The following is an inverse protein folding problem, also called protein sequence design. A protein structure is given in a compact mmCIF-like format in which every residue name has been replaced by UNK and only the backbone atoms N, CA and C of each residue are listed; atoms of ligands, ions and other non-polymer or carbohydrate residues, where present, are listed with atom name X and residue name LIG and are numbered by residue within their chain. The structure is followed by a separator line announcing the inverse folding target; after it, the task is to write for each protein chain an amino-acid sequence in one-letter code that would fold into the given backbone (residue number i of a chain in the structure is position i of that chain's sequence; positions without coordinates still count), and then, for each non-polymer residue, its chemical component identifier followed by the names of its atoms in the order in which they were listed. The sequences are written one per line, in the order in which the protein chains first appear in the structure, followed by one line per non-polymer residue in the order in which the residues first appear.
data_IF_028921139473
#
_entry.id   IF_028921139473
#
_cell.length_a   1.000
_cell.length_b   1.000
_cell.length_c   1.000
_cell.angle_alpha   90.00
_cell.angle_beta   90.00
_cell.angle_gamma   90.00
#
_symmetry.space_group_name_H-M   'P 1'
#
loop_
_entity.id
_entity.type
_entity.pdbx_description
1 polymer ?
#
# COMPACT_ATOMS: atom_id res chain seq x y z
N UNK A 1 4.76 24.70 -12.74
CA UNK A 1 4.01 23.64 -12.38
C UNK A 1 5.06 22.19 -11.94
N UNK A 2 6.50 22.08 -11.87
CA UNK A 2 6.72 21.00 -11.92
C UNK A 2 7.21 21.18 -10.10
N UNK A 3 7.23 22.15 -9.49
CA UNK A 3 7.20 22.17 -7.79
C UNK A 3 6.15 21.76 -6.90
N UNK A 4 4.61 21.50 -7.84
CA UNK A 4 3.98 20.60 -7.42
C UNK A 4 3.73 19.33 -7.67
N UNK A 5 4.04 19.08 -8.53
CA UNK A 5 4.44 17.49 -9.01
C UNK A 5 5.52 16.81 -8.14
N UNK A 6 6.76 17.64 -8.18
CA UNK A 6 7.80 16.99 -7.35
C UNK A 6 7.24 16.64 -5.54
N UNK A 7 6.79 17.73 -5.24
CA UNK A 7 6.47 18.12 -3.24
C UNK A 7 5.50 17.27 -3.69
N UNK A 8 4.02 16.67 -4.70
CA UNK A 8 3.11 15.69 -4.46
C UNK A 8 4.00 14.37 -4.49
N UNK A 9 4.88 14.23 -5.49
CA UNK A 9 5.74 12.57 -4.93
C UNK A 9 6.39 12.45 -3.93
N UNK A 10 7.25 13.64 -3.49
CA UNK A 10 7.84 13.10 -2.15
C UNK A 10 7.04 13.09 -0.69
N UNK A 11 5.58 14.09 -0.95
CA UNK A 11 5.13 14.30 0.13
C UNK A 11 4.40 12.35 -0.04
N UNK A 12 3.93 11.64 -0.69
CA UNK A 12 3.51 10.30 -0.98
C UNK A 12 4.70 9.38 -0.27
N UNK A 13 5.55 9.44 -0.15
CA UNK A 13 6.65 8.53 -0.11
C UNK A 13 7.05 9.06 1.68
N UNK A 14 6.63 9.83 2.14
CA UNK A 14 6.71 10.61 3.27
C UNK A 14 5.53 10.28 4.01
N UNK A 15 4.73 10.29 3.53
CA UNK A 15 2.95 9.72 4.16
C UNK A 15 3.45 8.46 4.05
N UNK A 16 3.99 7.22 3.23
CA UNK A 16 3.51 6.00 3.05
C UNK A 16 4.83 5.62 4.84
N UNK A 17 5.73 6.55 4.35
CA UNK A 17 6.57 6.15 5.44
C UNK A 17 6.57 6.30 7.35
N UNK A 18 5.68 6.91 6.75
CA UNK A 18 4.74 7.99 8.29
C UNK A 18 3.60 6.90 8.50
N UNK A 19 2.75 6.83 7.82
CA UNK A 19 2.03 5.70 8.20
C UNK A 19 2.42 4.30 8.74
N UNK A 20 3.06 3.69 7.77
CA UNK A 20 3.62 2.26 8.45
C UNK A 20 4.45 2.46 9.73
N UNK A 21 5.80 4.35 10.12
CA UNK A 21 6.12 4.16 11.38
C UNK A 21 4.59 4.20 12.42
N UNK A 22 4.04 4.77 12.48
CA UNK A 22 2.28 4.80 13.21
C UNK A 22 1.50 3.71 13.34
N UNK A 23 1.39 2.86 12.27
CA UNK A 23 0.38 1.32 12.36
C UNK A 23 1.45 0.49 13.54
N UNK A 24 2.28 0.35 13.48
CA UNK A 24 3.29 -0.69 15.08
C UNK A 24 2.82 0.17 16.14
N UNK A 25 2.96 0.97 16.57
CA UNK A 25 2.72 1.58 17.61
C UNK A 25 0.83 1.85 18.38
N UNK A 26 0.99 1.88 16.81
CA UNK A 26 -1.00 2.02 17.12
C UNK A 26 -1.87 0.55 17.56
N UNK A 27 -1.00 -0.07 16.81
CA UNK A 27 -1.36 -1.71 17.17
C UNK A 27 -1.06 -2.07 18.45
N UNK A 28 0.12 -1.86 18.60
CA UNK A 28 0.35 -2.13 20.20
C UNK A 28 -0.50 -1.34 21.18
N UNK A 29 -0.95 -0.49 20.78
CA UNK A 29 -2.04 0.06 22.14
C UNK A 29 -3.04 -0.84 21.98
N UNK A 30 -3.81 -1.18 20.93
CA UNK A 30 -5.18 -1.50 20.58
C UNK A 30 -5.37 -2.83 21.73
N UNK A 31 -3.83 -3.55 21.18
CA UNK A 31 -3.61 -4.92 21.44
C UNK A 31 -3.08 -4.64 23.24
N UNK A 32 -2.79 -4.23 23.41
CA UNK A 32 -2.84 -3.46 25.39
C UNK A 32 -3.62 -3.27 25.90
N UNK A 33 -4.71 -2.01 25.61
CA UNK A 33 -6.18 -1.64 25.85
C UNK A 33 -7.22 -2.63 25.69
N UNK A 34 -6.99 -3.82 24.84
CA UNK A 34 -8.09 -4.34 24.73
C UNK A 34 -8.18 -5.68 25.08
N UNK A 35 -6.78 -5.54 25.85
CA UNK A 35 -5.79 -6.83 25.97
C UNK A 35 -6.24 -8.45 25.53
N UNK A 36 -5.98 -8.36 24.27
CA UNK A 36 -6.20 -8.95 22.79
C UNK A 36 -5.12 -10.44 22.96
N UNK A 37 -6.00 -11.45 24.05
CA UNK A 37 -5.02 -12.59 24.19
C UNK A 37 -4.63 -13.41 22.96
N UNK A 38 -3.77 -13.50 22.51
CA UNK A 38 -3.65 -14.51 21.44
C UNK A 38 -4.16 -15.78 22.00
N UNK A 39 -4.82 -16.29 20.50
CA UNK A 39 -5.43 -17.57 21.03
C UNK A 39 -4.15 -18.75 21.15
N UNK A 40 -3.84 -19.59 21.89
CA UNK A 40 -3.33 -20.29 22.13
C UNK A 40 -3.36 -21.66 21.31
N UNK A 41 -4.22 -21.67 20.14
CA UNK A 41 -3.99 -23.10 18.80
C UNK A 41 -3.10 -22.09 17.64
N UNK A 42 -1.61 -22.66 18.06
CA UNK A 42 -0.65 -22.33 17.58
C UNK A 42 -0.59 -22.71 16.13
N UNK A 43 -2.16 -23.03 15.24
CA UNK A 43 -1.74 -23.03 13.77
C UNK A 43 -1.60 -21.42 12.93
N UNK A 44 -0.55 -21.49 12.95
CA UNK A 44 -0.26 -20.01 12.23
C UNK A 44 -1.22 -20.16 10.85
N UNK A 45 -2.26 -19.61 11.01
CA UNK A 45 -2.74 -19.30 9.64
C UNK A 45 -1.88 -18.14 8.72
N UNK A 46 -0.40 -18.21 8.51
CA UNK A 46 0.56 -17.50 8.13
C UNK A 46 1.43 -18.73 7.60
N UNK A 47 1.10 -18.90 6.78
CA UNK A 47 2.23 -20.08 5.86
C UNK A 47 1.39 -21.46 6.26
N UNK A 48 1.38 -22.08 4.94
CA UNK A 48 0.45 -23.36 4.82
C UNK A 48 1.75 -24.40 5.52
N UNK A 49 0.40 -24.94 6.37
CA UNK A 49 0.80 -26.39 6.73
C UNK A 49 0.97 -27.31 5.80
N UNK A 50 2.08 -28.01 5.55
CA UNK A 50 2.29 -28.94 4.09
C UNK A 50 2.11 -30.38 4.59
N UNK A 51 1.18 -30.30 5.70
CA UNK A 51 1.46 -31.70 6.57
C UNK A 51 -0.41 -32.27 6.77
N UNK A 52 -1.26 -31.86 5.74
CA UNK A 52 -2.29 -32.88 5.54
C UNK A 52 -2.78 -33.39 4.47
N UNK A 53 -2.81 -34.54 4.12
CA UNK A 53 -3.51 -34.73 2.40
C UNK A 53 -4.62 -34.13 2.23
N UNK A 54 -4.85 -32.98 2.11
CA UNK A 54 -6.49 -32.15 1.93
C UNK A 54 -6.07 -32.01 0.47
N UNK A 55 -6.75 -32.64 -0.59
CA UNK A 55 -7.46 -32.47 -1.52
C UNK A 55 -8.04 -31.07 -1.78
N UNK A 56 -6.97 -30.63 -2.68
CA UNK A 56 -6.85 -28.98 -3.58
C UNK A 56 -8.09 -28.76 -3.64
N UNK A 57 -8.68 -27.44 -2.73
CA UNK A 57 -10.13 -27.29 -2.62
C UNK A 57 -10.45 -26.48 -3.56
N UNK A 58 -11.07 -26.76 -4.87
CA UNK A 58 -10.48 -26.05 -6.02
C UNK A 58 -11.62 -24.87 -6.38
N UNK A 59 -12.94 -25.10 -4.89
CA UNK A 59 -13.55 -24.22 -4.50
C UNK A 59 -13.44 -23.07 -3.92
N UNK A 60 -12.67 -23.18 -3.51
CA UNK A 60 -11.64 -21.86 -2.46
C UNK A 60 -11.01 -21.21 -3.35
N UNK A 61 -10.19 -21.51 -4.13
CA UNK A 61 -9.38 -20.61 -5.13
C UNK A 61 -10.64 -19.94 -6.60
N UNK A 62 -11.82 -20.96 -6.73
CA UNK A 62 -12.74 -20.11 -7.56
C UNK A 62 -14.03 -19.01 -6.80
N UNK A 63 -14.14 -19.71 -5.22
CA UNK A 63 -14.24 -18.45 -4.44
C UNK A 63 -13.67 -17.09 -4.08
N UNK A 64 -12.20 -17.44 -4.17
CA UNK A 64 -11.58 -16.33 -3.91
C UNK A 64 -11.38 -15.16 -5.34
N UNK A 65 -11.29 -16.15 -6.52
CA UNK A 65 -11.70 -15.36 -7.68
C UNK A 65 -12.95 -14.59 -8.19
N UNK A 66 -13.79 -15.24 -7.43
CA UNK A 66 -15.30 -15.21 -7.66
C UNK A 66 -15.51 -13.58 -6.68
N UNK A 67 -15.01 -13.71 -5.52
CA UNK A 67 -15.11 -12.42 -4.99
C UNK A 67 -14.47 -11.26 -5.44
N UNK A 68 -12.82 -11.70 -5.94
CA UNK A 68 -12.23 -10.48 -6.70
C UNK A 68 -12.99 -10.17 -7.64
N UNK A 69 -13.76 -10.93 -8.77
CA UNK A 69 -14.30 -10.33 -9.83
C UNK A 69 -15.67 -9.02 -9.70
N UNK A 70 -16.03 -10.04 -8.04
CA UNK A 70 -17.33 -9.24 -8.04
C UNK A 70 -16.55 -7.22 -7.18
N UNK A 71 -15.92 -7.83 -6.48
CA UNK A 71 -15.05 -6.40 -6.34
C UNK A 71 -14.39 -5.31 -7.20
N UNK A 72 -14.05 -5.93 -8.58
CA UNK A 72 -13.79 -5.23 -9.61
C UNK A 72 -15.24 -4.43 -10.26
N UNK A 73 -16.12 -4.99 -9.97
CA UNK A 73 -17.09 -5.04 -10.89
C UNK A 73 -18.26 -3.93 -9.77
N UNK A 74 -17.81 -4.06 -8.69
CA UNK A 74 -18.51 -2.94 -7.61
C UNK A 74 -17.66 -1.60 -7.60
N UNK A 75 -15.82 -1.98 -7.89
CA UNK A 75 -15.24 -0.93 -8.00
C UNK A 75 -15.48 0.10 -9.22
N UNK A 76 -16.05 -0.42 -10.43
CA UNK A 76 -16.05 -0.40 -11.39
C UNK A 76 -17.30 1.04 -11.21
N UNK A 77 -18.35 0.51 -10.69
CA UNK A 77 -19.57 0.42 -10.44
C UNK A 77 -19.62 2.48 -9.82
N UNK A 78 -18.52 2.44 -8.66
CA UNK A 78 -18.19 3.28 -7.42
C UNK A 78 -17.21 4.27 -8.63
N UNK A 79 -16.78 3.79 -9.72
CA UNK A 79 -15.52 5.17 -10.68
C UNK A 79 -16.64 5.91 -10.88
N UNK A 80 -17.52 5.06 -11.67
CA UNK A 80 -18.66 6.20 -12.53
C UNK A 80 -19.29 7.34 -12.12
N UNK A 81 -19.26 6.83 -10.27
CA UNK A 81 -20.24 7.40 -9.07
C UNK A 81 -19.13 8.50 -9.27
N UNK A 82 -17.86 8.22 -9.19
CA UNK A 82 -16.79 9.64 -8.51
C UNK A 82 -16.63 10.67 -10.00
N UNK A 83 -16.94 9.56 -11.30
CA UNK A 83 -17.02 10.26 -12.42
C UNK A 83 -18.15 11.49 -12.36
N UNK A 84 -19.16 11.61 -12.05
CA UNK A 84 -20.46 12.48 -11.72
C UNK A 84 -19.61 13.73 -11.03
N UNK A 85 -19.04 13.20 -10.23
CA UNK A 85 -19.00 14.25 -8.85
C UNK A 85 -17.49 15.12 -9.20
N UNK A 86 -16.70 14.60 -10.78
CA UNK A 86 -15.89 15.26 -11.31
C UNK A 86 -14.80 15.09 -10.60
N UNK A 87 -14.13 14.06 -9.58
CA UNK A 87 -13.16 13.55 -9.30
C UNK A 87 -12.84 12.32 -9.79
N UNK A 88 -11.60 12.29 -10.65
CA UNK A 88 -10.50 11.41 -11.78
C UNK A 88 -9.26 11.36 -10.47
N UNK A 89 -10.45 10.11 -10.13
CA UNK A 89 -9.03 9.13 -9.49
C UNK A 89 -8.75 8.44 -10.06
N UNK A 90 -7.39 7.33 -10.14
CA UNK A 90 -7.24 6.12 -10.88
C UNK A 90 -8.21 5.16 -10.24
N UNK A 91 -8.49 4.11 -11.45
CA UNK A 91 -9.57 3.16 -11.22
C UNK A 91 -9.53 2.15 -10.02
N UNK A 92 -7.84 1.91 -9.82
CA UNK A 92 -7.33 1.12 -8.52
C UNK A 92 -7.62 1.66 -7.09
N UNK A 93 -8.37 2.92 -6.81
CA UNK A 93 -8.33 3.91 -5.61
C UNK A 93 -9.98 3.07 -5.58
N UNK A 94 -10.38 3.48 -6.60
CA UNK A 94 -12.03 3.06 -6.50
C UNK A 94 -12.28 1.57 -6.30
N UNK A 95 -11.62 0.57 -6.71
CA UNK A 95 -11.48 -0.86 -6.96
C UNK A 95 -11.29 -1.06 -5.20
N UNK A 96 -10.33 -0.72 -4.79
CA UNK A 96 -9.71 -0.74 -3.45
C UNK A 96 -10.63 -0.05 -1.99
N UNK A 97 -11.27 0.82 -2.14
CA UNK A 97 -12.63 1.21 -1.66
C UNK A 97 -13.46 0.52 -1.41
N UNK A 98 -13.67 -0.15 -2.71
CA UNK A 98 -14.96 -1.62 -2.74
C UNK A 98 -14.52 -2.75 -2.16
N UNK A 99 -13.38 -3.27 -2.51
CA UNK A 99 -12.69 -4.36 -1.84
C UNK A 99 -13.01 -3.85 0.28
N UNK A 100 -12.82 -2.76 0.55
CA UNK A 100 -12.89 -2.76 1.91
C UNK A 100 -14.48 -2.90 2.16
N UNK A 101 -15.14 -2.18 1.47
CA UNK A 101 -16.87 -2.21 1.77
C UNK A 101 -17.07 -3.35 1.89
N UNK A 102 -17.23 -4.19 0.81
CA UNK A 102 -17.61 -5.62 0.83
C UNK A 102 -16.56 -6.82 1.93
N UNK A 103 -15.39 -6.17 2.23
CA UNK A 103 -14.82 -7.23 2.99
C UNK A 103 -15.37 -6.29 4.89
N UNK A 104 -15.55 -5.19 4.87
CA UNK A 104 -16.02 -4.92 5.91
C UNK A 104 -17.64 -5.50 6.17
N UNK A 105 -18.61 -5.30 4.82
CA UNK A 105 -19.69 -5.48 5.09
C UNK A 105 -20.14 -6.72 5.43
N UNK A 106 -19.30 -7.68 4.53
CA UNK A 106 -19.65 -8.88 5.44
C UNK A 106 -18.97 -9.43 6.57
N UNK A 107 -17.55 -8.89 7.40
CA UNK A 107 -17.50 -8.97 8.71
C UNK A 107 -18.73 -8.20 9.57
N UNK A 108 -19.49 -7.29 9.11
CA UNK A 108 -20.70 -6.72 10.26
C UNK A 108 -22.12 -7.34 9.41
N UNK A 109 -22.08 -8.15 8.89
CA UNK A 109 -23.59 -8.58 8.47
C UNK A 109 -23.33 -10.10 9.10
N UNK A 110 -22.01 -10.54 9.00
CA UNK A 110 -21.89 -12.64 9.43
C UNK A 110 -21.04 -12.29 11.03
N UNK A 111 -22.12 -11.58 11.91
CA UNK A 111 -21.75 -11.60 13.56
C UNK A 111 -22.15 -12.65 13.69
N UNK A 112 -22.46 -13.66 13.20
CA UNK A 112 -22.72 -15.20 13.98
C UNK A 112 -22.65 -16.46 12.48
N UNK A 113 -21.57 -16.77 12.58
CA UNK A 113 -21.05 -18.38 12.46
C UNK A 113 -19.71 -17.95 11.24
N UNK A 114 -18.38 -18.24 11.84
CA UNK A 114 -17.02 -18.21 11.09
C UNK A 114 -16.98 -19.42 10.44
N UNK A 115 -17.32 -19.49 9.25
CA UNK A 115 -16.93 -20.81 9.02
C UNK A 115 -15.46 -20.94 7.95
N UNK A 116 -14.66 -21.40 8.42
CA UNK A 116 -13.32 -21.41 8.75
C UNK A 116 -12.49 -22.01 7.28
N UNK A 117 -13.17 -21.84 6.59
CA UNK A 117 -12.47 -23.26 5.42
C UNK A 117 -12.56 -22.03 4.21
N UNK A 118 -13.31 -20.65 4.38
CA UNK A 118 -13.03 -19.87 3.10
C UNK A 118 -11.90 -18.52 2.76
N UNK A 119 -11.28 -18.81 4.23
CA UNK A 119 -10.09 -17.60 4.14
C UNK A 119 -8.75 -18.05 3.52
N UNK A 120 -8.32 -19.43 3.89
CA UNK A 120 -7.21 -19.86 3.21
C UNK A 120 -6.78 -19.32 1.48
N UNK A 121 -7.97 -19.39 0.93
CA UNK A 121 -8.07 -19.52 -0.88
C UNK A 121 -7.56 -17.69 -1.19
N UNK A 122 -7.86 -17.07 0.06
CA UNK A 122 -7.94 -15.21 -0.25
C UNK A 122 -6.50 -14.93 -0.21
N UNK A 123 -5.68 -15.47 1.21
CA UNK A 123 -4.56 -15.20 1.50
C UNK A 123 -3.52 -15.16 0.41
N UNK A 124 -3.79 -16.80 -0.23
CA UNK A 124 -2.70 -17.00 -1.48
C UNK A 124 -2.76 -16.25 -2.25
N UNK A 125 -3.86 -16.15 -2.79
CA UNK A 125 -3.53 -15.23 -4.14
C UNK A 125 -3.20 -13.80 -3.86
N UNK A 126 -3.87 -12.80 -2.92
CA UNK A 126 -2.73 -11.96 -2.13
C UNK A 126 -1.22 -11.96 -2.50
N UNK A 127 -0.87 -12.52 -1.66
CA UNK A 127 0.51 -12.77 -1.36
C UNK A 127 0.87 -13.32 -2.63
N UNK A 128 1.09 -13.58 -3.68
CA UNK A 128 1.23 -13.26 -5.21
C UNK A 128 1.07 -12.24 -5.91
N UNK A 129 -0.16 -12.10 -5.44
CA UNK A 129 -0.40 -10.28 -6.30
C UNK A 129 0.19 -9.17 -5.63
N UNK A 130 0.57 -9.55 -4.44
CA UNK A 130 1.21 -8.36 -3.56
C UNK A 130 2.79 -8.62 -4.33
N UNK A 131 3.16 -9.51 -4.13
CA UNK A 131 4.68 -10.02 -4.24
C UNK A 131 4.43 -9.65 -6.13
N UNK A 132 3.89 -10.05 -6.84
CA UNK A 132 3.87 -9.28 -8.42
C UNK A 132 3.71 -7.59 -8.53
N UNK A 133 3.23 -7.26 -8.13
CA UNK A 133 3.23 -5.57 -7.48
C UNK A 133 4.28 -4.78 -7.23
N UNK A 134 4.79 -5.70 -5.99
CA UNK A 134 6.17 -5.17 -5.23
C UNK A 134 7.31 -5.57 -6.71
N UNK A 135 7.79 -6.03 -7.37
CA UNK A 135 8.35 -6.72 -7.94
C UNK A 135 8.43 -5.54 -9.09
N UNK A 136 7.07 -5.54 -10.05
CA UNK A 136 7.12 -4.61 -10.81
C UNK A 136 7.34 -3.17 -10.18
N UNK A 137 6.64 -2.54 -9.12
CA UNK A 137 7.35 -1.63 -8.87
C UNK A 137 8.96 -1.16 -8.44
N UNK A 138 9.56 -2.33 -7.89
CA UNK A 138 11.27 -2.24 -7.68
C UNK A 138 11.84 -2.42 -9.32
N UNK A 139 11.32 -3.10 -10.13
CA UNK A 139 12.07 -2.79 -11.66
C UNK A 139 12.01 -1.65 -12.38
N UNK A 140 10.81 -0.62 -12.10
CA UNK A 140 10.11 0.17 -12.49
C UNK A 140 10.91 1.97 -11.96
N UNK A 141 11.96 1.49 -10.18
CA UNK A 141 12.21 2.16 -9.80
C UNK A 141 13.45 2.80 -10.29
N UNK A 142 13.84 3.90 -11.21
CA UNK A 142 14.97 4.59 -10.92
C UNK A 142 15.75 4.87 -9.92
N UNK A 143 15.92 4.18 -9.08
CA UNK A 143 17.06 5.49 -8.02
C UNK A 143 17.80 5.79 -8.31
N UNK A 144 18.52 5.98 -9.47
CA UNK A 144 19.35 7.40 -9.58
C UNK A 144 18.80 8.33 -10.37
N UNK A 145 17.25 8.60 -10.22
CA UNK A 145 16.56 9.58 -10.52
C UNK A 145 16.18 10.34 -9.32
N UNK A 146 16.67 9.40 -8.10
CA UNK A 146 16.45 10.03 -6.52
C UNK A 146 17.84 10.49 -6.44
N UNK A 147 18.52 10.03 -6.83
CA UNK A 147 20.10 10.79 -6.51
C UNK A 147 20.57 11.74 -7.02
N UNK A 148 19.57 12.24 -8.07
CA UNK A 148 20.36 13.41 -8.92
C UNK A 148 18.95 15.08 -8.11
N UNK A 149 18.38 14.04 -7.41
CA UNK A 149 17.25 15.57 -6.36
C UNK A 149 17.85 15.34 -5.16
N UNK A 150 18.43 14.32 -4.35
CA UNK A 150 19.77 14.18 -3.42
C UNK A 150 20.77 14.91 -3.03
N UNK A 151 21.56 14.59 -4.12
CA UNK A 151 22.73 15.48 -4.30
C UNK A 151 22.26 16.72 -5.04
N UNK A 152 21.52 17.37 -5.11
CA UNK A 152 21.47 19.17 -5.08
C UNK A 152 22.83 19.48 -4.21
N UNK A 153 23.58 19.37 -4.94
CA UNK A 153 25.27 19.75 -4.28
C UNK A 153 24.51 21.45 -3.21
N UNK A 154 24.61 21.67 -2.28
CA UNK A 154 24.70 23.04 -1.39
C UNK A 154 25.77 24.00 -1.88
N UNK A 155 26.48 23.96 -2.96
CA UNK A 155 27.35 24.31 -3.96
C UNK A 155 27.14 25.14 -4.94
N UNK A 156 25.71 24.93 -5.66
CA UNK A 156 24.72 25.50 -6.37
C UNK A 156 23.94 26.52 -5.91
N UNK A 157 23.67 26.68 -4.61
CA UNK A 157 23.02 27.97 -3.86
C UNK A 157 24.05 29.29 -3.59
N UNK A 158 25.22 28.92 -3.52
CA UNK A 158 25.88 29.90 -3.83
C UNK A 158 26.37 30.40 -5.38
N UNK A 159 25.42 31.43 -5.77
CA UNK A 159 25.61 31.97 -7.08
C UNK A 159 26.49 33.21 -7.13
N UNK A 160 27.97 32.58 -7.60
CA UNK A 160 28.41 33.61 -8.50
C UNK A 160 29.06 34.87 -7.72
N UNK A 161 28.74 35.78 -6.95
CA UNK A 161 28.78 36.76 -5.85
C UNK A 161 30.12 36.89 -5.78
N UNK A 162 30.13 35.34 -4.75
CA UNK A 162 31.47 35.82 -3.82
C UNK A 162 32.55 35.15 -4.80
N UNK A 163 32.73 34.77 -5.59
CA UNK A 163 34.26 34.83 -6.70
C UNK A 163 34.66 36.11 -7.09
N UNK A 164 33.93 37.20 -7.20
CA UNK A 164 34.09 38.11 -8.02
C UNK A 164 34.81 39.20 -7.14
N UNK A 165 33.85 39.26 -5.77
CA UNK A 165 34.35 40.23 -4.72
C UNK A 165 35.67 39.64 -4.00
N UNK A 166 36.00 37.82 -4.20
CA UNK A 166 37.51 37.71 -3.68
C UNK A 166 39.01 38.39 -4.63
N UNK A 167 38.43 37.97 -6.27
CA UNK A 167 39.67 38.72 -6.80
C UNK A 167 40.11 40.26 -7.34
N UNK A 168 38.41 40.80 -6.67
CA UNK A 168 39.05 42.65 -6.76
C UNK A 168 39.79 43.10 -5.22
N UNK A 169 39.72 41.70 -4.04
CA UNK A 169 40.29 42.18 -2.74
C UNK A 169 41.82 42.21 -2.94
N UNK A 170 42.24 40.94 -3.60
CA UNK A 170 43.73 41.03 -4.05
C UNK A 170 44.41 42.25 -5.14
N UNK A 171 43.64 43.28 -5.22
CA UNK A 171 44.07 44.32 -6.68
C UNK A 171 43.87 45.60 -5.87
N UNK A 172 43.89 45.79 -5.06
CA UNK A 172 43.57 47.31 -3.91
C UNK A 172 45.01 46.95 -3.19
#
# INVERSE_FOLDING_TARGET
MESAAEVGLAANTLGLISACLVGGPISNYLIKKHRLTPNSDHDLDIGVCHNETTKLDHFGYLYAWLMLNLSLIFGYFINIGFETIGLQLPMFVACLIAGILIGNGKSLLLKKNKSENAKLGHALISDICLGMFLTMALMGLQLWQLQSTIAFDPSDVLPSATFDTLHRLDRV
#
